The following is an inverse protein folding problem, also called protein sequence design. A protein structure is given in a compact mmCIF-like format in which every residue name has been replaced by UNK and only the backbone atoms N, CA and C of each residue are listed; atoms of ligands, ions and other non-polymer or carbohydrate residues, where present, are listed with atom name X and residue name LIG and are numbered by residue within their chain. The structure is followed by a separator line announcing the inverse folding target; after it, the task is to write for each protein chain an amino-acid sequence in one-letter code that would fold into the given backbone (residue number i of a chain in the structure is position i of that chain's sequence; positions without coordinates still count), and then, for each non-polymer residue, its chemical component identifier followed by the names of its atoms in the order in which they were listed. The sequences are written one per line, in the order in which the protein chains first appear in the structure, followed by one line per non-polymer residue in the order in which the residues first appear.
data_IF_430877324148
#
_entry.id   IF_430877324148
#
_cell.length_a   1.000
_cell.length_b   1.000
_cell.length_c   1.000
_cell.angle_alpha   90.00
_cell.angle_beta   90.00
_cell.angle_gamma   90.00
#
_symmetry.space_group_name_H-M   'P 1'
#
loop_
_entity.id
_entity.type
_entity.pdbx_description
1 polymer ?
#
# COMPACT_ATOMS: atom_id res chain seq x y z
N UNK A 1 5.49 12.87 -16.36
CA UNK A 1 5.62 13.33 -14.79
C UNK A 1 5.86 12.39 -13.56
N UNK A 2 6.74 11.53 -14.26
CA UNK A 2 7.35 10.21 -13.78
C UNK A 2 8.36 10.06 -12.23
N UNK A 3 9.15 11.09 -12.30
CA UNK A 3 10.60 11.03 -11.59
C UNK A 3 10.30 11.81 -10.24
N UNK A 4 9.28 12.80 -9.77
CA UNK A 4 9.34 13.83 -8.77
C UNK A 4 9.05 12.79 -7.39
N UNK A 5 8.38 11.75 -7.02
CA UNK A 5 8.03 11.21 -5.99
C UNK A 5 9.27 10.05 -5.83
N UNK A 6 9.84 9.46 -6.28
CA UNK A 6 10.35 8.31 -6.59
C UNK A 6 11.62 9.44 -5.29
N UNK A 7 12.25 9.75 -5.07
CA UNK A 7 13.33 10.82 -4.24
C UNK A 7 12.75 10.94 -2.98
N UNK A 8 11.90 11.10 -2.98
CA UNK A 8 10.51 11.31 -1.57
C UNK A 8 11.12 10.77 -0.44
N UNK A 9 11.28 8.87 -1.05
CA UNK A 9 11.32 8.21 0.00
C UNK A 9 12.61 7.10 -0.26
N UNK A 10 13.75 7.81 -0.83
CA UNK A 10 14.81 7.18 -0.78
C UNK A 10 15.57 6.98 0.38
N UNK A 11 15.66 8.57 1.41
CA UNK A 11 15.67 8.45 2.97
C UNK A 11 15.34 6.92 3.86
N UNK A 12 14.30 6.64 3.45
CA UNK A 12 13.91 5.11 3.99
C UNK A 12 14.26 4.09 4.02
N UNK A 13 15.83 4.15 3.22
CA UNK A 13 16.22 2.98 2.99
C UNK A 13 15.87 1.69 1.78
N UNK A 14 16.91 0.68 1.66
CA UNK A 14 15.70 -0.08 0.90
C UNK A 14 15.88 -0.35 -0.60
N UNK A 15 16.02 1.06 -1.21
CA UNK A 15 15.73 1.07 -2.32
C UNK A 15 16.22 -0.16 -3.45
N UNK A 16 17.22 -0.44 -3.44
CA UNK A 16 17.92 -1.23 -4.30
C UNK A 16 17.10 -2.83 -3.79
N UNK A 17 16.11 -3.24 -2.91
CA UNK A 17 15.66 -4.13 -2.06
C UNK A 17 14.18 -3.80 -2.84
N UNK A 18 13.31 -2.88 -3.01
CA UNK A 18 12.41 -2.14 -4.01
C UNK A 18 13.04 -2.66 -5.26
N UNK A 19 13.46 -2.42 -6.14
CA UNK A 19 13.86 -2.35 -7.28
C UNK A 19 13.86 -3.93 -8.15
N UNK A 20 14.46 -4.76 -7.17
CA UNK A 20 14.96 -6.07 -6.84
C UNK A 20 13.38 -6.88 -6.83
N UNK A 21 12.63 -6.66 -6.25
CA UNK A 21 11.28 -7.29 -5.89
C UNK A 21 10.62 -6.75 -7.32
N UNK A 22 10.50 -5.34 -8.04
CA UNK A 22 9.65 -5.29 -9.12
C UNK A 22 10.33 -6.13 -10.08
N UNK A 23 11.79 -6.06 -10.26
CA UNK A 23 12.22 -7.01 -11.59
C UNK A 23 12.06 -8.35 -11.37
N UNK A 24 12.37 -8.84 -10.40
CA UNK A 24 12.28 -10.46 -9.74
C UNK A 24 10.79 -11.02 -9.99
N UNK A 25 9.91 -10.22 -8.78
CA UNK A 25 8.97 -10.92 -8.67
C UNK A 25 7.39 -10.00 -9.60
N UNK A 26 7.16 -8.54 -9.61
CA UNK A 26 6.10 -8.68 -10.40
C UNK A 26 6.31 -8.25 -11.64
N UNK A 27 7.46 -7.67 -12.65
CA UNK A 27 7.59 -7.90 -13.98
C UNK A 27 7.47 -9.42 -14.43
N UNK A 28 8.01 -10.48 -13.69
CA UNK A 28 8.34 -11.54 -14.03
C UNK A 28 6.74 -12.36 -13.76
N UNK A 29 6.04 -12.21 -13.02
CA UNK A 29 4.74 -12.49 -12.99
C UNK A 29 4.05 -11.53 -13.88
N UNK A 30 4.46 -11.00 -14.60
CA UNK A 30 3.07 -9.98 -16.17
C UNK A 30 3.00 -8.80 -15.48
N UNK A 31 3.20 -8.26 -14.23
CA UNK A 31 2.59 -7.05 -13.96
C UNK A 31 2.99 -5.83 -15.22
N UNK A 32 2.76 -5.36 -16.15
CA UNK A 32 3.45 -4.01 -16.76
C UNK A 32 2.87 -2.81 -16.80
N UNK A 33 2.07 -2.09 -15.92
CA UNK A 33 1.36 -1.03 -15.66
C UNK A 33 2.81 -0.49 -15.27
N UNK A 34 3.37 0.93 -15.75
CA UNK A 34 4.53 1.59 -15.66
C UNK A 34 3.75 2.47 -14.23
N UNK A 35 2.83 2.75 -13.87
CA UNK A 35 2.44 3.94 -12.91
C UNK A 35 2.38 2.37 -11.43
N UNK A 36 2.08 1.57 -11.48
CA UNK A 36 1.64 0.78 -10.60
C UNK A 36 3.16 -0.06 -10.29
N UNK A 37 3.86 -0.57 -11.25
CA UNK A 37 5.70 -0.50 -10.51
C UNK A 37 6.17 0.66 -10.35
N UNK A 38 6.12 2.03 -10.31
CA UNK A 38 6.20 3.37 -10.01
C UNK A 38 5.92 3.47 -8.20
N UNK A 39 4.82 3.23 -8.51
CA UNK A 39 4.19 3.24 -6.87
C UNK A 39 4.99 2.00 -6.41
N UNK A 40 4.86 0.97 -6.41
CA UNK A 40 5.79 -0.20 -5.59
C UNK A 40 7.31 0.32 -5.14
N UNK A 41 7.80 0.89 -6.68
CA UNK A 41 9.18 1.47 -6.15
C UNK A 41 9.13 2.99 -5.52
N UNK A 42 8.19 3.58 -4.71
CA UNK A 42 8.23 4.86 -4.12
C UNK A 42 8.10 4.25 -3.20
N UNK A 43 6.90 3.07 -2.22
CA UNK A 43 6.43 3.31 -1.35
C UNK A 43 7.22 2.25 -0.51
N UNK A 44 8.19 2.81 0.81
CA UNK A 44 8.65 1.53 1.65
C UNK A 44 7.99 0.85 2.36
N UNK A 45 7.95 -0.08 1.31
CA UNK A 45 6.96 -1.61 2.13
C UNK A 45 7.23 -1.67 3.53
N UNK A 46 8.83 -1.92 3.70
CA UNK A 46 9.04 -2.45 5.20
C UNK A 46 8.44 -1.40 6.97
N UNK A 47 8.63 -0.38 6.27
CA UNK A 47 8.09 0.64 6.89
C UNK A 47 6.38 0.06 7.81
N UNK A 48 5.74 -0.38 7.14
CA UNK A 48 4.42 -1.07 7.45
C UNK A 48 4.86 -2.17 8.10
N UNK A 49 5.79 -2.64 8.32
CA UNK A 49 6.05 -4.21 9.08
C UNK A 49 6.66 -4.07 10.31
N UNK A 50 6.13 -4.70 11.29
CA UNK A 50 6.95 -4.72 12.85
C UNK A 50 8.67 -4.63 12.26
N UNK A 51 9.42 -3.90 13.06
CA UNK A 51 11.12 -3.55 12.86
C UNK A 51 11.52 -5.55 12.75
N UNK A 52 10.77 -6.08 13.72
CA UNK A 52 11.15 -7.70 13.59
C UNK A 52 11.21 -8.15 12.38
N UNK A 53 10.20 -7.86 11.65
CA UNK A 53 10.10 -8.68 10.61
C UNK A 53 10.45 -7.90 9.40
N UNK A 54 10.80 -6.65 9.45
CA UNK A 54 11.29 -5.90 8.18
C UNK A 54 12.65 -6.50 7.61
N UNK A 55 13.15 -7.32 7.59
CA UNK A 55 14.44 -7.95 6.80
C UNK A 55 13.70 -8.82 5.56
N UNK A 56 12.20 -9.51 6.23
CA UNK A 56 11.51 -10.74 4.90
C UNK A 56 10.83 -9.26 4.40
N UNK A 57 10.33 -8.01 4.51
CA UNK A 57 9.53 -7.06 3.75
C UNK A 57 8.96 -7.32 2.30
N UNK A 58 10.49 -7.84 1.43
CA UNK A 58 10.33 -7.55 0.41
C UNK A 58 10.79 -8.98 -0.09
N UNK A 59 10.10 -10.29 0.54
CA UNK A 59 10.37 -11.49 0.09
C UNK A 59 9.15 -11.96 -0.65
N UNK A 60 8.76 -12.74 -1.61
CA UNK A 60 7.61 -12.94 -2.69
C UNK A 60 7.01 -13.92 -1.82
N UNK A 61 5.72 -12.99 -0.71
CA UNK A 61 4.81 -13.52 -0.04
C UNK A 61 4.33 -12.53 0.94
N UNK A 62 3.35 -12.97 1.98
CA UNK A 62 2.43 -12.34 3.04
C UNK A 62 3.22 -12.27 4.41
N UNK A 63 3.34 -11.14 4.83
CA UNK A 63 4.47 -10.81 5.99
C UNK A 63 3.26 -10.80 7.44
N UNK A 64 3.61 -11.21 8.02
CA UNK A 64 2.89 -10.93 9.56
C UNK A 64 2.88 -9.22 9.89
N UNK A 65 2.12 -8.18 9.98
CA UNK A 65 2.21 -7.06 10.42
C UNK A 65 1.09 -7.26 11.82
N UNK A 66 0.96 -8.27 12.80
CA UNK A 66 1.12 -7.84 14.15
C UNK A 66 -0.50 -8.39 14.36
N UNK A 67 -1.60 -8.62 15.50
CA UNK A 67 -2.58 -8.70 16.17
C UNK A 67 -3.06 -9.94 15.23
N UNK A 68 -2.67 -10.93 14.50
CA UNK A 68 -2.95 -12.32 13.59
C UNK A 68 -3.29 -11.49 12.43
N UNK A 69 -2.41 -10.49 11.66
CA UNK A 69 -2.89 -10.01 10.39
C UNK A 69 -1.87 -10.40 9.99
N UNK A 70 -1.68 -10.20 8.34
CA UNK A 70 -0.77 -9.94 7.22
C UNK A 70 -0.95 -8.90 6.32
N UNK A 71 0.24 -8.62 5.65
CA UNK A 71 0.01 -7.65 4.46
C UNK A 71 0.09 -8.61 3.37
N UNK A 72 -0.50 -8.18 2.56
CA UNK A 72 -0.65 -9.41 1.63
C UNK A 72 0.99 -9.42 0.58
N UNK A 73 1.17 -10.23 -0.46
CA UNK A 73 2.33 -10.80 -1.07
C UNK A 73 1.97 -9.47 -2.42
N UNK A 74 3.41 -8.90 -2.57
CA UNK A 74 3.72 -7.34 -3.46
C UNK A 74 2.60 -8.23 -4.93
N UNK A 75 3.18 -9.00 -5.36
CA UNK A 75 2.59 -9.46 -6.85
C UNK A 75 0.93 -9.55 -6.98
N UNK A 76 0.27 -10.08 -5.54
CA UNK A 76 -1.48 -10.26 -5.20
C UNK A 76 -1.81 -8.81 -5.09
N UNK A 77 -1.23 -7.76 -4.67
CA UNK A 77 -1.46 -6.20 -4.23
C UNK A 77 -1.35 -5.97 -5.52
N UNK A 78 -0.35 -5.75 -6.99
CA UNK A 78 -0.35 -5.37 -8.03
C UNK A 78 -0.93 -5.65 -8.85
N UNK A 79 -1.11 -6.94 -8.91
CA UNK A 79 -2.44 -8.05 -9.81
C UNK A 79 -4.09 -7.32 -9.68
N UNK A 80 -4.23 -7.24 -8.25
CA UNK A 80 -5.65 -6.45 -7.98
C UNK A 80 -5.82 -5.18 -8.53
N UNK A 81 -4.88 -4.23 -8.58
CA UNK A 81 -4.63 -2.94 -9.41
C UNK A 81 -4.86 -3.08 -10.61
N UNK A 82 -3.97 -3.69 -11.67
CA UNK A 82 -4.55 -3.98 -13.05
C UNK A 82 -6.04 -4.39 -13.16
N UNK A 83 -6.26 -5.72 -12.58
CA UNK A 83 -7.62 -5.57 -12.42
C UNK A 83 -8.86 -4.85 -12.57
N UNK A 84 -8.61 -3.94 -11.35
CA UNK A 84 -9.09 -2.86 -11.57
C UNK A 84 -9.37 -1.79 -12.29
N UNK A 85 -8.13 -1.63 -12.97
CA UNK A 85 -7.79 -0.74 -13.97
C UNK A 85 -7.95 0.84 -13.41
N UNK A 86 -6.82 1.11 -12.53
CA UNK A 86 -7.21 2.31 -11.72
C UNK A 86 -7.01 3.60 -12.64
N UNK A 87 -7.72 4.87 -12.07
CA UNK A 87 -8.15 5.80 -12.22
C UNK A 87 -7.57 7.55 -11.44
N UNK A 88 -6.79 7.86 -12.24
CA UNK A 88 -6.51 9.02 -10.79
C UNK A 88 -7.46 9.79 -10.67
N UNK A 89 -8.80 10.17 -11.02
CA UNK A 89 -9.73 10.37 -11.32
C UNK A 89 -10.94 9.83 -9.66
N UNK A 90 -10.62 8.42 -9.32
CA UNK A 90 -11.10 7.75 -8.38
C UNK A 90 -10.99 7.73 -7.27
N UNK A 91 -12.20 7.90 -6.67
CA UNK A 91 -11.92 7.66 -4.83
C UNK A 91 -12.12 6.00 -4.95
N UNK A 92 -11.46 5.20 -3.65
CA UNK A 92 -11.43 4.02 -3.89
C UNK A 92 -11.66 3.70 -1.98
N UNK A 93 -12.51 2.74 -1.91
CA UNK A 93 -12.55 2.19 -0.28
C UNK A 93 -11.60 0.91 -0.83
N UNK A 94 -10.92 0.36 0.11
CA UNK A 94 -9.89 -0.08 0.78
C UNK A 94 -10.61 -0.79 1.99
N UNK A 95 -11.13 -2.40 2.01
CA UNK A 95 -11.52 -2.95 3.14
C UNK A 95 -10.65 -3.86 3.92
N UNK A 96 -10.32 -4.02 4.76
CA UNK A 96 -8.75 -4.11 5.34
C UNK A 96 -7.82 -3.75 5.30
N UNK A 97 -7.83 -2.50 5.51
CA UNK A 97 -6.96 -1.72 5.26
C UNK A 97 -5.19 -2.29 5.99
N UNK A 98 -5.21 -2.37 7.36
CA UNK A 98 -4.36 -3.71 7.89
C UNK A 98 -3.34 -2.41 8.56
N UNK A 99 -1.79 -2.75 7.83
CA UNK A 99 -1.16 -1.55 8.19
C UNK A 99 -0.97 -0.32 7.30
N UNK A 100 -1.65 -0.15 6.21
CA UNK A 100 -2.40 1.29 5.42
C UNK A 100 -1.81 0.83 4.36
N UNK A 101 -0.34 -0.34 4.32
CA UNK A 101 0.24 -0.57 2.69
C UNK A 101 -0.31 0.30 1.43
N UNK A 102 -1.14 -1.01 1.09
CA UNK A 102 -2.32 -0.92 0.06
C UNK A 102 -2.67 0.91 -0.22
N UNK A 103 -3.61 1.21 0.76
CA UNK A 103 -4.06 2.58 0.84
C UNK A 103 -2.64 3.69 0.34
N UNK A 104 -1.17 3.35 0.80
CA UNK A 104 -0.27 4.47 0.88
C UNK A 104 -0.14 3.62 -1.18
N UNK A 105 0.03 2.74 -1.18
CA UNK A 105 0.22 2.44 -3.17
C UNK A 105 -0.68 3.38 -3.81
N UNK A 106 -2.10 3.03 -3.40
CA UNK A 106 -3.65 3.74 -4.05
C UNK A 106 -3.42 5.36 -3.73
N UNK A 107 -2.27 5.84 -3.18
CA UNK A 107 -2.52 7.63 -2.60
C UNK A 107 -1.51 7.92 -4.16
N UNK A 108 -0.85 6.67 -4.44
CA UNK A 108 -0.41 7.78 -6.11
C UNK A 108 -0.84 7.59 -7.15
N UNK A 109 -2.08 6.48 -7.00
CA UNK A 109 -2.73 5.90 -8.25
C UNK A 109 -4.12 6.68 -8.33
N UNK A 110 -4.99 7.26 -7.48
CA UNK A 110 -6.26 7.87 -7.53
C UNK A 110 -5.91 8.54 -6.54
N UNK A 111 -7.11 9.55 -6.85
CA UNK A 111 -7.87 11.05 -6.02
C UNK A 111 -7.71 10.85 -4.32
N UNK A 112 -8.57 10.26 -4.12
CA UNK A 112 -8.50 9.73 -2.68
C UNK A 112 -8.82 7.89 -2.63
N UNK A 113 -8.38 8.03 -1.15
CA UNK A 113 -8.33 6.56 -0.31
C UNK A 113 -9.14 6.64 0.95
N UNK A 114 -10.01 5.53 1.08
CA UNK A 114 -10.43 5.48 2.23
C UNK A 114 -10.42 4.25 2.52
N UNK A 115 -9.17 3.77 3.61
CA UNK A 115 -9.39 2.58 4.17
C UNK A 115 -10.13 2.75 5.77
N UNK A 116 -10.49 1.27 5.37
CA UNK A 116 -11.80 0.51 6.85
C UNK A 116 -11.01 -0.74 7.26
N UNK A 117 -10.95 -0.60 8.99
CA UNK A 117 -10.29 -1.71 9.66
C UNK A 117 -10.75 -2.08 10.60
N UNK A 118 -10.99 -2.84 11.42
CA UNK A 118 -11.58 -3.77 12.48
C UNK A 118 -10.82 -3.25 14.09
N UNK A 119 -9.29 -4.03 13.49
CA UNK A 119 -8.03 -3.93 14.60
C UNK A 119 -7.69 -2.27 15.13
N UNK A 120 -8.09 -1.89 16.28
CA UNK A 120 -7.84 -0.07 16.59
C UNK A 120 -6.28 0.16 16.42
N UNK A 121 -5.40 -0.97 16.85
CA UNK A 121 -3.84 -0.88 16.87
C UNK A 121 -3.50 -0.99 15.39
N UNK A 122 -3.75 -2.11 14.59
CA UNK A 122 -3.49 -1.63 13.11
C UNK A 122 -3.59 0.02 12.57
N UNK A 123 -4.79 0.73 12.75
CA UNK A 123 -5.30 1.80 12.58
C UNK A 123 -4.55 2.85 13.00
N UNK A 124 -4.13 2.72 14.09
CA UNK A 124 -3.23 3.82 14.89
C UNK A 124 -2.01 3.83 14.32
N UNK A 125 -1.52 2.67 14.10
CA UNK A 125 0.09 2.34 13.49
C UNK A 125 -0.11 3.02 12.08
N UNK A 126 -1.20 2.66 11.26
CA UNK A 126 -1.45 3.04 9.76
C UNK A 126 -1.16 4.39 9.73
N UNK A 127 -2.01 5.44 10.35
CA UNK A 127 -2.18 6.70 10.38
C UNK A 127 -0.97 7.29 10.80
N UNK A 128 -0.12 6.83 11.64
CA UNK A 128 1.35 7.23 12.27
C UNK A 128 2.23 7.09 11.23
N UNK A 129 2.20 5.58 10.31
CA UNK A 129 3.16 5.52 8.94
C UNK A 129 2.59 6.54 7.73
N UNK A 130 1.37 6.31 7.64
CA UNK A 130 0.60 7.53 6.71
C UNK A 130 1.07 9.01 6.34
N UNK A 131 1.26 9.44 7.98
CA UNK A 131 1.48 10.67 8.43
C UNK A 131 2.85 11.13 8.68
N UNK A 132 3.92 9.94 8.47
CA UNK A 132 5.56 9.97 8.93
C UNK A 132 5.73 10.15 6.80
N UNK A 133 5.17 9.71 5.97
CA UNK A 133 5.45 9.54 4.86
C UNK A 133 4.25 10.88 3.86
N UNK A 134 4.23 11.71 4.73
CA UNK A 134 3.23 12.80 4.79
C UNK A 134 1.99 12.58 3.30
N UNK A 135 1.72 11.45 3.47
CA UNK A 135 0.05 11.03 2.59
C UNK A 135 -0.76 11.19 2.95
N UNK A 136 -1.56 12.43 2.37
CA UNK A 136 -2.62 13.71 2.36
C UNK A 136 -3.91 12.67 2.08
N UNK A 137 -3.62 12.17 1.32
CA UNK A 137 -5.22 11.91 0.19
C UNK A 137 -5.54 10.03 0.82
N UNK A 138 -5.37 9.93 1.93
CA UNK A 138 -5.47 8.63 2.82
C UNK A 138 -6.42 9.38 3.93
N UNK A 139 -7.87 8.40 4.35
CA UNK A 139 -8.21 8.68 5.38
C UNK A 139 -8.43 7.20 6.08
N UNK A 140 -8.29 6.72 7.00
CA UNK A 140 -8.40 5.18 7.79
C UNK A 140 -9.29 5.52 8.51
N UNK A 141 -10.77 4.30 8.67
CA UNK A 141 -11.18 4.64 9.56
C UNK A 141 -11.56 3.01 10.25
N UNK A 142 -12.06 3.22 11.97
CA UNK A 142 -12.35 2.18 12.51
C UNK A 142 -14.03 1.23 11.89
N UNK A 143 -13.90 0.40 10.71
CA UNK A 143 -15.48 -0.22 10.57
C UNK A 143 -15.43 -1.48 10.40
N UNK A 144 -16.40 -2.17 10.06
CA UNK A 144 -16.81 -3.61 9.73
C UNK A 144 -16.92 -3.40 8.30
N UNK A 145 -16.04 -3.66 7.51
CA UNK A 145 -16.10 -3.92 5.82
C UNK A 145 -17.21 -4.94 5.44
N UNK A 146 -18.00 -5.92 6.50
CA UNK A 146 -18.92 -6.52 6.08
C UNK A 146 -19.93 -5.34 5.70
N UNK A 147 -20.52 -4.54 6.20
CA UNK A 147 -21.37 -3.06 6.55
C UNK A 147 -20.93 -2.25 4.94
N UNK A 148 -19.73 -1.89 4.52
CA UNK A 148 -19.44 -1.23 3.57
C UNK A 148 -19.02 0.11 4.53
N UNK A 149 -19.13 0.98 3.42
CA UNK A 149 -18.99 2.69 4.29
C UNK A 149 -19.27 3.58 3.23
N UNK A 150 -20.82 3.93 3.54
CA UNK A 150 -21.07 4.78 2.38
C UNK A 150 -21.30 6.30 2.74
N UNK A 151 -20.31 6.46 3.69
CA UNK A 151 -19.99 8.18 4.26
C UNK A 151 -19.57 8.83 3.11
N UNK A 152 -18.62 8.30 2.23
CA UNK A 152 -17.55 8.85 1.48
C UNK A 152 -17.72 8.45 0.00
N UNK A 153 -19.30 7.33 0.02
CA UNK A 153 -19.41 7.07 -1.36
C UNK A 153 -19.92 8.16 -2.41
N UNK A 154 -19.77 8.04 -3.74
CA UNK A 154 -19.18 6.39 -4.23
C UNK A 154 -18.02 6.66 -4.21
N UNK A 155 -17.56 5.02 -4.85
CA UNK A 155 -15.71 4.96 -4.55
C UNK A 155 -15.96 4.35 -5.87
#
# INVERSE_FOLDING_TARGET
MHNKNINKYISYGKYAKRKEMIENQLKNYGIEDENILDAFLTIPRHIFIPKENRQNAYWDGPQFIGYGQTISQPYIIALMFEEVDLNSQFNVLEIGSGSGYVCALLSLLVKNVTGIEIEKRLIERSITTLEELEIKNVSIYNANGYNGFPNNAPY
#
